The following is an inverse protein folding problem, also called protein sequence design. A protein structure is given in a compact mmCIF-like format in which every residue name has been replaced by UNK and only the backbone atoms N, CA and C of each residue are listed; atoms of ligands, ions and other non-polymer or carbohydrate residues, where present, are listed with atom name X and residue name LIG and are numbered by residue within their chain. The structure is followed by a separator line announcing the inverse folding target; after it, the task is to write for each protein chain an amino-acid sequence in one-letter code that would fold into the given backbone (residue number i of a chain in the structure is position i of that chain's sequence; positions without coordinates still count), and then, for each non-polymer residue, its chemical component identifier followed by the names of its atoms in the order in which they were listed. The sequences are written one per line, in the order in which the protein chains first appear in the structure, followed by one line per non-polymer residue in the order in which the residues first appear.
data_IF_969318697043
#
_entry.id   IF_969318697043
#
_cell.length_a   1.000
_cell.length_b   1.000
_cell.length_c   1.000
_cell.angle_alpha   90.00
_cell.angle_beta   90.00
_cell.angle_gamma   90.00
#
_symmetry.space_group_name_H-M   'P 1'
#
loop_
_entity.id
_entity.type
_entity.pdbx_description
1 polymer ?
#
# COMPACT_ATOMS: atom_id res chain seq x y z
N UNK A 1 -17.40 -18.22 -11.03
CA UNK A 1 -17.27 -17.15 -9.64
C UNK A 1 -17.46 -15.80 -10.50
N UNK A 2 -18.55 -15.22 -10.24
CA UNK A 2 -18.51 -13.87 -11.12
C UNK A 2 -17.27 -12.62 -10.93
N UNK A 3 -16.60 -12.44 -11.80
CA UNK A 3 -15.41 -11.50 -11.45
C UNK A 3 -16.36 -10.09 -11.45
N UNK A 4 -16.84 -9.97 -10.16
CA UNK A 4 -16.56 -8.76 -9.67
C UNK A 4 -15.62 -8.08 -9.66
N UNK A 5 -15.85 -6.84 -10.85
CA UNK A 5 -15.53 -5.35 -10.93
C UNK A 5 -14.87 -5.16 -9.23
N UNK A 6 -13.30 -4.96 -9.09
CA UNK A 6 -12.75 -4.22 -7.95
C UNK A 6 -13.88 -2.99 -7.87
N UNK A 7 -13.69 -2.93 -6.36
CA UNK A 7 -14.46 -1.53 -5.45
C UNK A 7 -13.24 -0.59 -5.69
N UNK A 8 -13.92 0.56 -5.34
CA UNK A 8 -13.67 1.85 -4.96
C UNK A 8 -12.32 1.57 -4.46
N UNK A 9 -12.44 1.20 -3.04
CA UNK A 9 -11.58 1.74 -2.08
C UNK A 9 -10.25 0.44 -2.37
N UNK A 10 -10.03 -0.97 -3.11
CA UNK A 10 -9.18 -1.79 -3.52
C UNK A 10 -8.68 -1.15 -4.45
N UNK A 11 -8.95 -0.17 -5.56
CA UNK A 11 -8.39 0.57 -6.52
C UNK A 11 -7.96 1.33 -6.09
N UNK A 12 -8.10 1.94 -4.77
CA UNK A 12 -7.04 3.15 -4.38
C UNK A 12 -6.23 2.57 -3.54
N UNK A 13 -6.28 0.98 -3.46
CA UNK A 13 -5.18 0.55 -2.24
C UNK A 13 -4.11 0.61 -3.09
N UNK A 14 -4.78 -0.35 -4.27
CA UNK A 14 -3.45 -0.44 -4.88
C UNK A 14 -2.48 0.90 -5.67
N UNK A 15 -3.98 1.82 -6.04
CA UNK A 15 -2.77 2.98 -6.33
C UNK A 15 -1.87 3.72 -5.60
N UNK A 16 -2.27 3.05 -4.33
CA UNK A 16 -1.37 3.58 -3.30
C UNK A 16 0.06 2.91 -3.34
N UNK A 17 -0.18 1.47 -3.35
CA UNK A 17 1.41 0.65 -3.67
C UNK A 17 1.89 1.05 -4.85
N UNK A 18 0.84 1.56 -5.93
CA UNK A 18 1.77 1.99 -7.15
C UNK A 18 2.75 3.60 -7.02
N UNK A 19 1.93 4.30 -6.29
CA UNK A 19 2.49 5.78 -6.18
C UNK A 19 3.78 5.34 -5.47
N UNK A 20 3.89 4.32 -4.51
CA UNK A 20 4.62 4.07 -3.53
C UNK A 20 6.17 3.63 -4.62
N UNK A 21 5.81 2.93 -5.92
CA UNK A 21 7.22 2.44 -6.44
C UNK A 21 8.07 1.56 -6.05
N UNK A 22 8.05 1.12 -4.84
CA UNK A 22 9.17 0.31 -4.35
C UNK A 22 8.31 -0.81 -3.52
N UNK A 23 8.64 -1.98 -3.87
CA UNK A 23 8.11 -3.06 -2.94
C UNK A 23 8.27 -2.67 -1.34
N UNK A 24 6.92 -2.59 -0.82
CA UNK A 24 6.19 -2.00 0.56
C UNK A 24 6.11 -3.55 1.49
N UNK A 25 6.42 -3.43 2.78
CA UNK A 25 6.22 -4.45 3.65
C UNK A 25 4.87 -4.22 3.73
N UNK A 26 4.29 -5.15 4.40
CA UNK A 26 2.51 -5.08 5.02
C UNK A 26 2.14 -4.21 6.10
N UNK A 27 3.32 -4.00 7.38
CA UNK A 27 3.29 -2.77 8.42
C UNK A 27 3.44 -1.58 7.40
N UNK A 28 4.08 -1.07 6.50
CA UNK A 28 4.18 0.04 5.66
C UNK A 28 3.15 0.17 5.33
N UNK A 29 2.26 -0.72 4.64
CA UNK A 29 1.13 -0.49 3.64
C UNK A 29 0.14 0.05 4.90
N UNK A 30 -0.19 -0.37 6.11
CA UNK A 30 -0.96 -0.01 7.17
C UNK A 30 -0.59 0.99 7.57
N UNK A 31 0.41 1.46 7.69
CA UNK A 31 0.95 3.09 8.01
C UNK A 31 0.80 3.71 7.03
N UNK A 32 0.79 3.58 6.15
CA UNK A 32 0.79 4.29 4.62
C UNK A 32 -0.97 4.89 5.15
N UNK A 33 -1.85 4.03 4.93
CA UNK A 33 -3.37 4.21 5.13
C UNK A 33 -3.93 4.88 6.39
N UNK A 34 -3.28 4.49 7.50
CA UNK A 34 -3.38 5.12 8.83
C UNK A 34 -3.40 6.54 8.62
N UNK A 35 -1.93 6.78 7.83
CA UNK A 35 -1.96 8.19 7.94
C UNK A 35 -2.53 8.59 6.91
N UNK A 36 -2.67 8.65 5.90
CA UNK A 36 -3.53 9.21 4.69
C UNK A 36 -4.97 9.08 5.20
N UNK A 37 -5.42 8.79 5.78
CA UNK A 37 -6.89 8.64 6.55
C UNK A 37 -7.27 9.55 7.98
N UNK A 38 -6.07 9.16 8.74
CA UNK A 38 -6.52 10.31 9.95
C UNK A 38 -5.50 11.78 9.77
N UNK A 39 -4.34 11.62 9.04
CA UNK A 39 -3.71 13.18 9.20
C UNK A 39 -3.61 13.90 8.04
N UNK A 40 -4.58 12.91 6.63
CA UNK A 40 -4.59 13.81 5.71
C UNK A 40 -5.92 13.86 4.74
N UNK A 41 -7.12 12.91 5.56
CA UNK A 41 -8.57 12.59 5.26
C UNK A 41 -8.79 12.15 4.15
N UNK A 42 -7.53 11.35 3.76
CA UNK A 42 -8.12 10.31 2.23
C UNK A 42 -9.07 8.79 3.03
N UNK A 43 -9.83 8.79 2.32
CA UNK A 43 -11.03 8.20 2.92
C UNK A 43 -10.63 6.51 2.29
N UNK A 44 -10.32 5.67 3.19
CA UNK A 44 -10.01 4.23 2.83
C UNK A 44 -11.43 3.57 3.24
N UNK A 45 -11.91 3.64 4.26
CA UNK A 45 -13.04 3.08 5.00
C UNK A 45 -12.55 2.14 5.82
N UNK A 46 -11.14 2.01 6.27
CA UNK A 46 -10.96 1.01 7.02
C UNK A 46 -10.63 1.59 8.51
N UNK A 47 -11.27 0.57 9.31
CA UNK A 47 -10.86 0.63 11.04
C UNK A 47 -9.53 0.68 11.37
N UNK A 48 -9.26 1.50 12.43
CA UNK A 48 -8.03 0.97 13.30
C UNK A 48 -8.21 1.59 14.65
N UNK A 49 -8.11 0.20 15.71
CA UNK A 49 -8.37 0.44 16.68
C UNK A 49 -7.29 1.42 17.21
N UNK A 50 -8.10 2.22 19.04
CA UNK A 50 -7.09 3.54 18.99
C UNK A 50 -5.09 2.72 19.72
N UNK A 51 -4.43 3.81 19.47
CA UNK A 51 -3.41 3.03 19.51
C UNK A 51 -2.35 1.92 18.64
N UNK A 52 -3.50 1.82 17.85
CA UNK A 52 -2.63 0.33 16.92
C UNK A 52 -2.51 0.84 15.44
N UNK A 53 -1.47 0.29 14.87
CA UNK A 53 -1.29 0.57 13.35
C UNK A 53 -1.64 -0.18 12.65
N UNK A 54 -2.51 -1.06 12.84
CA UNK A 54 -2.84 -2.63 12.05
C UNK A 54 -4.57 -2.49 12.11
N UNK A 55 -4.85 -2.86 10.76
CA UNK A 55 -6.23 -3.24 10.99
C UNK A 55 -6.28 -3.93 10.12
N UNK A 56 -7.29 -4.92 11.01
CA UNK A 56 -7.78 -6.68 10.30
C UNK A 56 -8.40 -6.24 8.65
N UNK A 57 -9.70 -5.59 8.76
CA UNK A 57 -9.96 -5.22 7.29
C UNK A 57 -9.06 -4.97 6.11
N UNK A 58 -8.64 -3.91 6.38
CA UNK A 58 -7.22 -3.83 5.26
C UNK A 58 -6.02 -4.93 5.34
N UNK A 59 -6.34 -5.91 6.27
CA UNK A 59 -5.23 -6.66 6.22
C UNK A 59 -5.79 -8.27 5.43
N UNK A 60 -7.29 -8.40 5.38
CA UNK A 60 -7.83 -9.51 4.99
C UNK A 60 -7.72 -8.63 3.08
N UNK A 61 -8.02 -7.47 2.99
CA UNK A 61 -7.91 -6.92 1.39
C UNK A 61 -6.74 -7.12 0.67
N UNK A 62 -5.39 -6.57 1.53
CA UNK A 62 -4.02 -7.17 1.07
C UNK A 62 -4.32 -8.43 0.70
N UNK A 63 -4.58 -9.33 1.51
CA UNK A 63 -4.85 -10.95 1.03
C UNK A 63 -5.30 -11.40 0.18
N UNK A 64 -6.92 -10.65 0.47
CA UNK A 64 -8.01 -10.92 -1.34
C UNK A 64 -6.80 -10.48 -2.37
N UNK A 65 -6.58 -9.20 -2.18
CA UNK A 65 -6.09 -8.79 -3.24
C UNK A 65 -4.46 -9.49 -4.09
N UNK A 66 -4.25 -9.94 -3.32
CA UNK A 66 -2.55 -10.83 -3.52
C UNK A 66 -3.20 -12.38 -4.17
N UNK A 67 -4.24 -12.89 -3.37
CA UNK A 67 -4.73 -14.24 -3.68
C UNK A 67 -5.69 -13.90 -5.43
N UNK A 68 -6.21 -12.62 -5.26
CA UNK A 68 -6.57 -12.32 -6.76
C UNK A 68 -5.55 -11.98 -7.82
N UNK A 69 -4.32 -12.29 -7.29
CA UNK A 69 -3.07 -11.74 -8.34
C UNK A 69 -3.12 -10.51 -8.48
N UNK A 70 -3.33 -9.60 -7.84
CA UNK A 70 -3.37 -7.80 -7.93
C UNK A 70 -2.25 -7.05 -7.57
N UNK A 71 -1.86 -8.34 -6.37
CA UNK A 71 -0.41 -8.04 -6.17
C UNK A 71 0.30 -9.23 -5.64
N UNK A 72 1.48 -9.26 -5.64
CA UNK A 72 2.79 -10.39 -5.65
C UNK A 72 3.39 -10.15 -4.47
N UNK A 73 3.63 -10.91 -3.66
CA UNK A 73 4.50 -11.14 -2.46
C UNK A 73 6.02 -11.65 -3.20
N UNK A 74 6.36 -10.61 -2.84
CA UNK A 74 7.98 -10.92 -2.72
C UNK A 74 9.06 -10.91 -1.04
N UNK A 75 10.06 -12.07 -0.99
CA UNK A 75 10.43 -12.58 -0.07
C UNK A 75 11.79 -11.57 -0.10
N UNK A 76 12.12 -11.29 0.64
CA UNK A 76 13.86 -10.84 0.89
C UNK A 76 14.25 -11.16 2.02
N UNK A 77 15.39 -12.01 1.59
CA UNK A 77 16.53 -12.59 2.44
C UNK A 77 17.12 -11.61 4.09
N UNK A 78 16.32 -11.91 5.06
CA UNK A 78 16.75 -10.94 6.61
C UNK A 78 17.80 -11.47 7.11
N UNK A 79 18.86 -10.84 7.53
CA UNK A 79 19.87 -10.90 7.94
C UNK A 79 19.95 -11.30 9.71
N UNK A 80 18.71 -12.10 10.12
CA UNK A 80 18.65 -12.83 10.82
C UNK A 80 18.23 -13.98 11.20
N UNK A 81 18.54 -15.05 11.66
CA UNK A 81 18.62 -16.42 11.75
C UNK A 81 16.54 -16.81 11.88
N UNK A 82 16.16 -16.17 12.46
CA UNK A 82 14.68 -16.46 13.12
C UNK A 82 13.92 -15.63 12.29
N UNK A 83 14.60 -14.49 11.09
CA UNK A 83 13.54 -13.57 10.29
C UNK A 83 14.07 -14.01 8.97
N UNK A 84 14.41 -15.33 8.33
CA UNK A 84 14.88 -15.45 7.35
C UNK A 84 14.05 -14.90 6.08
N UNK A 85 13.08 -14.67 6.03
CA UNK A 85 12.04 -14.11 4.84
C UNK A 85 11.51 -12.86 5.36
N UNK A 86 11.43 -11.52 4.58
CA UNK A 86 10.05 -10.83 4.85
C UNK A 86 9.66 -10.68 3.88
N UNK A 87 8.11 -10.60 4.36
CA UNK A 87 7.02 -10.47 3.01
C UNK A 87 7.03 -8.45 2.45
N UNK A 88 6.95 -8.34 1.04
CA UNK A 88 6.79 -7.11 -0.07
C UNK A 88 6.32 -7.54 -0.95
N UNK A 89 4.98 -6.18 -0.92
CA UNK A 89 4.08 -6.31 -1.48
C UNK A 89 4.05 -5.24 -2.72
N UNK A 90 3.94 -5.80 -4.12
CA UNK A 90 4.37 -5.09 -5.32
C UNK A 90 2.68 -5.13 -6.37
N UNK A 91 3.00 -4.36 -7.00
CA UNK A 91 1.95 -4.54 -8.05
C UNK A 91 2.31 -5.29 -9.44
N UNK A 92 1.30 -6.32 -9.64
CA UNK A 92 0.97 -7.14 -10.88
C UNK A 92 0.94 -6.31 -11.90
N UNK A 93 0.99 -6.67 -12.94
CA UNK A 93 0.55 -6.41 -14.33
C UNK A 93 -0.63 -6.08 -14.27
N UNK A 94 -1.71 -7.07 -14.12
CA UNK A 94 -2.81 -7.50 -14.07
C UNK A 94 -3.29 -5.96 -12.89
N UNK A 95 -2.64 -5.79 -11.51
CA UNK A 95 -3.08 -4.60 -10.53
C UNK A 95 -3.05 -2.97 -11.70
N UNK A 96 -1.65 -3.00 -12.27
CA UNK A 96 -1.78 -1.77 -12.74
C UNK A 96 -2.91 -1.67 -13.88
N UNK A 97 -3.27 -2.80 -14.86
CA UNK A 97 -4.40 -2.33 -15.58
C UNK A 97 -5.91 -1.93 -15.08
N UNK A 98 -5.69 -2.53 -13.74
CA UNK A 98 -7.27 -2.69 -12.64
C UNK A 98 -7.36 -0.86 -12.37
N UNK A 99 -6.24 -0.33 -12.25
CA UNK A 99 -6.59 1.06 -11.93
C UNK A 99 -6.41 1.85 -13.28
N UNK A 100 -6.17 1.51 -14.27
CA UNK A 100 -5.94 2.53 -15.81
C UNK A 100 -7.13 3.24 -15.46
N UNK A 101 -8.44 3.35 -15.14
CA UNK A 101 -9.65 3.88 -15.11
C UNK A 101 -9.30 3.97 -13.54
N UNK A 102 -9.36 5.43 -13.19
CA UNK A 102 -8.88 6.36 -11.30
C UNK A 102 -10.57 6.64 -11.10
N UNK A 103 -11.23 4.99 -10.70
CA UNK A 103 -12.67 5.31 -10.40
C UNK A 103 -13.03 5.78 -8.78
N UNK A 104 -11.77 6.55 -8.38
CA UNK A 104 -12.16 7.23 -7.11
C UNK A 104 -11.84 8.75 -7.56
N UNK A 105 -11.89 9.83 -5.99
CA UNK A 105 -11.60 10.77 -6.39
C UNK A 105 -10.29 11.69 -6.52
N UNK A 106 -9.96 12.52 -7.62
CA UNK A 106 -9.13 13.24 -7.64
C UNK A 106 -8.26 13.61 -6.46
N UNK A 107 -9.00 14.44 -6.02
CA UNK A 107 -7.87 14.86 -4.33
C UNK A 107 -7.72 13.94 -3.71
N UNK A 108 -8.07 12.32 -3.60
CA UNK A 108 -7.86 11.88 -2.40
C UNK A 108 -6.56 11.00 -3.59
N UNK A 109 -6.80 11.23 -4.81
CA UNK A 109 -5.38 10.58 -5.61
C UNK A 109 -3.82 11.82 -5.59
N UNK A 110 -4.16 12.91 -5.46
CA UNK A 110 -3.39 14.19 -4.99
C UNK A 110 -2.58 14.18 -3.56
N UNK A 111 -3.73 13.82 -2.56
CA UNK A 111 -3.40 13.37 -1.66
C UNK A 111 -2.10 12.53 -1.22
N UNK A 112 -2.58 11.03 -1.80
CA UNK A 112 -1.78 10.03 -2.12
C UNK A 112 -0.40 10.57 -2.37
N UNK A 113 -0.51 11.24 -4.02
CA UNK A 113 1.15 11.49 -4.50
C UNK A 113 1.74 12.14 -3.42
N UNK A 114 1.04 13.83 -3.08
CA UNK A 114 1.87 14.46 -2.16
C UNK A 114 2.65 13.54 -1.09
N UNK A 115 1.83 13.01 0.12
CA UNK A 115 2.38 12.12 1.23
C UNK A 115 3.93 11.33 0.87
N UNK A 116 3.20 10.62 -0.24
CA UNK A 116 4.22 9.26 -0.49
C UNK A 116 5.24 9.80 -0.82
N UNK A 117 5.04 10.87 -1.59
CA UNK A 117 6.35 12.08 -2.74
C UNK A 117 7.02 12.21 -1.29
N UNK A 118 7.09 13.15 -0.52
CA UNK A 118 7.54 13.41 0.38
C UNK A 118 8.18 12.59 1.22
N UNK A 119 7.49 11.55 1.71
CA UNK A 119 8.20 9.94 2.36
C UNK A 119 9.43 9.42 1.73
N UNK A 120 9.41 9.01 0.33
CA UNK A 120 10.23 8.40 -0.68
C UNK A 120 11.53 9.59 -0.62
N UNK A 121 11.33 11.07 -1.02
CA UNK A 121 12.69 11.96 -0.66
C UNK A 121 13.31 12.07 0.62
N UNK A 122 11.98 11.89 1.60
CA UNK A 122 12.78 11.74 2.72
C UNK A 122 13.80 10.92 2.82
N UNK A 123 13.52 9.34 2.76
CA UNK A 123 14.27 8.19 2.74
C UNK A 123 15.70 8.47 2.06
N UNK A 124 15.36 8.95 0.70
CA UNK A 124 16.87 9.21 -0.33
C UNK A 124 18.03 9.86 0.13
N UNK A 125 16.86 11.14 0.94
CA UNK A 125 18.16 12.38 1.20
C UNK A 125 18.95 11.85 2.74
N UNK A 126 18.07 10.61 3.26
CA UNK A 126 18.85 10.25 4.96
C UNK A 126 19.80 8.73 4.49
N UNK A 127 19.28 7.91 3.24
CA UNK A 127 20.54 6.81 2.98
C UNK A 127 21.64 7.65 1.92
N UNK A 128 21.89 9.21 1.09
CA UNK A 128 23.00 9.89 0.77
C UNK A 128 23.87 10.39 1.72
N UNK A 129 23.21 10.77 3.09
CA UNK A 129 23.68 11.35 4.05
C UNK A 129 25.06 10.49 5.11
N UNK A 130 24.29 8.98 4.81
CA UNK A 130 25.10 7.99 5.44
C UNK A 130 25.91 7.45 4.79
N UNK A 131 26.41 7.85 3.74
CA UNK A 131 28.00 7.32 2.77
C UNK A 131 28.93 8.44 3.29
#
# INVERSE_FOLDING_TARGET
MSSRSLEARQKKLLYLVQVYGKPISRKGIHRLVKLLQEEHGVDFGFSFPEGVQFSRELDDEINALTEKGYLKVLYAAGGRFLHLYRPFYVLTDKGKSAISKKDFSKTDAEKIEEVVSKLVKTKEKREESAV
#
